data_IF_293913695076
#
_entry.id   IF_293913695076
#
_cell.length_a   1.000
_cell.length_b   1.000
_cell.length_c   1.000
_cell.angle_alpha   90.00
_cell.angle_beta   90.00
_cell.angle_gamma   90.00
#
_symmetry.space_group_name_H-M   'P 1'
#
loop_
_entity.id
_entity.type
_entity.pdbx_description
1 polymer ?
#
# COMPACT_ATOMS: atom_id res chain seq x y z
N UNK A 1 -13.56 5.61 6.82
CA UNK A 1 -13.13 5.45 8.65
C UNK A 1 -13.73 4.06 8.46
N UNK A 2 -13.22 3.17 9.50
CA UNK A 2 -13.10 1.60 9.60
C UNK A 2 -14.65 1.35 10.07
N UNK A 3 -15.15 0.22 9.69
CA UNK A 3 -16.22 0.19 10.24
C UNK A 3 -16.41 -1.89 10.60
N UNK A 4 -16.67 -1.72 12.03
CA UNK A 4 -16.69 -3.01 12.23
C UNK A 4 -18.10 -4.28 11.63
N UNK A 5 -19.04 -3.40 10.93
CA UNK A 5 -19.77 -4.38 10.14
C UNK A 5 -19.33 -5.05 8.90
N UNK A 6 -18.45 -4.09 8.38
CA UNK A 6 -18.20 -4.59 7.00
C UNK A 6 -17.24 -5.68 7.34
N UNK A 7 -17.00 -6.60 5.84
CA UNK A 7 -16.16 -7.56 5.75
C UNK A 7 -14.79 -6.24 5.95
N UNK A 8 -13.91 -7.80 5.86
CA UNK A 8 -11.75 -7.36 5.31
C UNK A 8 -11.98 -5.82 4.29
N UNK A 9 -12.62 -7.36 3.15
CA UNK A 9 -12.33 -6.60 1.63
C UNK A 9 -13.41 -4.92 1.52
N UNK A 10 -14.56 -5.05 2.13
CA UNK A 10 -14.81 -3.77 1.99
C UNK A 10 -14.28 -2.84 3.03
N UNK A 11 -13.80 -2.67 3.82
CA UNK A 11 -13.25 -2.47 4.55
C UNK A 11 -11.03 -1.47 4.15
N UNK A 12 -10.95 -2.39 3.52
CA UNK A 12 -9.42 -2.47 2.62
C UNK A 12 -10.00 -1.79 1.29
N UNK A 13 -11.39 -2.07 0.95
CA UNK A 13 -11.96 -1.14 -0.35
C UNK A 13 -11.67 0.91 0.35
N UNK A 14 -12.15 0.41 1.23
CA UNK A 14 -12.55 1.85 2.15
C UNK A 14 -11.21 2.73 2.30
N UNK A 15 -10.46 1.88 2.79
CA UNK A 15 -8.88 2.32 2.97
C UNK A 15 -8.58 2.99 1.81
N UNK A 16 -8.18 1.92 0.85
CA UNK A 16 -7.58 2.72 -0.38
C UNK A 16 -8.32 3.80 -1.23
N UNK A 17 -9.38 3.85 -1.32
CA UNK A 17 -10.18 5.23 -1.52
C UNK A 17 -9.15 6.63 -0.91
N UNK A 18 -9.43 6.01 0.81
CA UNK A 18 -8.39 7.35 1.50
C UNK A 18 -6.96 7.58 0.91
N UNK A 19 -6.09 6.47 0.70
CA UNK A 19 -4.71 6.34 0.41
C UNK A 19 -4.91 7.40 -0.85
N UNK A 20 -5.33 6.58 -2.22
CA UNK A 20 -5.85 7.50 -3.08
C UNK A 20 -5.99 9.04 -3.53
N UNK A 21 -6.65 9.27 -2.16
CA UNK A 21 -7.11 10.99 -2.25
C UNK A 21 -6.13 11.42 -1.15
N UNK A 22 -5.19 10.56 -0.55
CA UNK A 22 -4.02 11.57 0.21
C UNK A 22 -2.59 11.73 -1.01
N UNK A 23 -2.47 10.45 -1.72
CA UNK A 23 -1.23 10.51 -2.72
C UNK A 23 -1.53 9.31 -3.31
N UNK A 24 -2.14 9.14 -4.64
CA UNK A 24 -2.35 8.47 -5.53
C UNK A 24 -1.22 7.34 -5.75
N UNK A 25 0.20 7.66 -6.33
CA UNK A 25 1.36 7.01 -6.52
C UNK A 25 1.33 6.49 -5.38
N UNK A 26 1.94 6.85 -4.04
CA UNK A 26 2.21 5.93 -2.62
C UNK A 26 0.81 5.26 -2.29
N UNK A 27 -0.10 5.19 -3.20
CA UNK A 27 -1.20 4.81 -2.23
C UNK A 27 -1.40 3.24 -3.77
N UNK A 28 -0.83 3.81 -5.13
CA UNK A 28 -0.38 2.58 -6.20
C UNK A 28 0.61 1.60 -5.17
N UNK A 29 1.51 2.13 -4.75
CA UNK A 29 2.90 1.35 -4.49
C UNK A 29 2.38 0.17 -3.26
N UNK A 30 1.48 1.11 -2.40
CA UNK A 30 0.83 0.13 -1.23
C UNK A 30 0.34 -1.11 -1.97
N UNK A 31 -0.88 -0.80 -2.61
CA UNK A 31 -1.33 -2.26 -2.86
C UNK A 31 -1.09 -2.55 -3.93
N UNK A 32 -0.10 -2.16 -4.74
CA UNK A 32 0.78 -3.43 -5.82
C UNK A 32 1.05 -4.15 -4.71
N UNK A 33 1.44 -4.30 -3.70
CA UNK A 33 2.83 -5.27 -2.77
C UNK A 33 1.63 -5.71 -1.66
N UNK A 34 0.39 -5.42 -1.09
CA UNK A 34 -0.41 -5.86 0.03
C UNK A 34 -0.45 -7.20 -0.21
N UNK A 35 -1.00 -8.00 -1.10
CA UNK A 35 -0.87 -9.52 -1.00
C UNK A 35 -0.23 -9.87 -0.63
N UNK A 36 0.74 -9.83 -0.33
CA UNK A 36 2.35 -10.35 0.67
C UNK A 36 1.56 -10.18 2.35
N UNK A 37 0.91 -9.22 2.26
CA UNK A 37 0.78 -8.65 3.92
C UNK A 37 -0.89 -9.68 4.04
N UNK A 38 -1.63 -9.74 2.73
CA UNK A 38 -3.10 -10.64 3.39
C UNK A 38 -2.43 -12.01 3.21
N UNK A 39 -1.49 -12.88 2.34
CA UNK A 39 -1.38 -13.86 2.40
C UNK A 39 -0.47 -14.95 3.48
N UNK A 40 0.70 -13.67 4.29
CA UNK A 40 1.54 -14.03 4.92
C UNK A 40 2.38 -13.08 6.00
N UNK A 41 1.07 -11.94 5.92
CA UNK A 41 1.25 -10.50 7.09
C UNK A 41 1.96 -10.99 8.41
N UNK A 42 0.95 -12.60 9.14
CA UNK A 42 2.11 -12.51 10.47
C UNK A 42 3.49 -13.20 10.20
N UNK A 43 3.81 -13.34 9.34
CA UNK A 43 5.25 -13.56 9.45
C UNK A 43 6.08 -12.41 9.05
N UNK A 44 7.38 -12.67 10.13
CA UNK A 44 8.38 -11.32 9.68
C UNK A 44 9.05 -11.21 8.46
N UNK A 45 9.55 -12.04 8.08
CA UNK A 45 9.79 -12.19 6.30
C UNK A 45 8.98 -11.25 5.50
N UNK A 46 8.19 -12.51 6.14
CA UNK A 46 6.72 -11.26 4.34
C UNK A 46 6.63 -9.76 4.74
N UNK A 47 6.77 -9.29 6.01
CA UNK A 47 6.82 -7.93 6.10
C UNK A 47 7.70 -7.52 6.12
N UNK A 48 8.81 -8.30 5.87
CA UNK A 48 10.72 -7.43 5.79
C UNK A 48 10.45 -7.56 3.87
N UNK A 49 9.96 -8.29 3.25
CA UNK A 49 9.83 -8.48 1.50
C UNK A 49 8.54 -7.57 1.47
N UNK A 50 7.52 -7.08 2.18
CA UNK A 50 7.02 -6.23 1.74
C UNK A 50 7.10 -4.74 1.51
N UNK A 51 7.96 -4.28 3.02
CA UNK A 51 9.29 -3.21 3.68
C UNK A 51 9.88 -2.87 2.01
N UNK A 52 10.92 -4.06 1.81
CA UNK A 52 11.87 -3.93 0.69
C UNK A 52 11.29 -3.80 -0.94
N UNK A 53 9.87 -4.36 -1.25
CA UNK A 53 9.45 -4.02 -2.25
C UNK A 53 8.86 -2.56 -2.27
N UNK A 54 8.15 -2.04 -1.46
CA UNK A 54 7.83 -0.34 -0.87
C UNK A 54 9.16 0.66 -1.35
N UNK A 55 10.15 0.06 -0.57
CA UNK A 55 11.00 1.22 -0.30
C UNK A 55 11.54 1.23 -2.22
N UNK A 56 11.74 -0.16 -2.60
CA UNK A 56 12.11 -0.16 -4.33
C UNK A 56 11.04 0.99 -5.09
N UNK A 57 10.24 0.81 -5.12
CA UNK A 57 8.97 1.15 -5.76
C UNK A 57 9.27 2.71 -5.73
N UNK A 58 9.06 3.29 -4.15
CA UNK A 58 9.57 4.82 -3.81
C UNK A 58 10.72 5.35 -4.42
N UNK A 59 12.05 4.36 -4.51
CA UNK A 59 12.93 4.60 -5.04
C UNK A 59 13.52 4.94 -6.50
N UNK A 60 12.16 4.32 -7.02
CA UNK A 60 12.03 4.24 -8.14
C UNK A 60 10.87 5.41 -8.68
N UNK A 61 10.24 6.62 -7.81
CA UNK A 61 9.62 7.41 -8.20
C UNK A 61 10.50 8.57 -8.73
N UNK A 62 9.65 9.64 -9.43
CA UNK A 62 10.72 10.44 -10.26
C UNK A 62 10.55 12.03 -8.86
N UNK A 63 11.62 12.13 -8.63
CA UNK A 63 11.91 13.22 -7.71
C UNK A 63 10.59 14.82 -7.91
N UNK A 64 9.97 15.38 -7.15
CA UNK A 64 9.51 16.51 -7.85
C UNK A 64 9.69 17.63 -8.63
N UNK A 65 11.26 17.27 -9.00
CA UNK A 65 11.75 18.20 -9.55
C UNK A 65 12.27 18.04 -11.15
N UNK A 66 11.69 16.58 -11.71
CA UNK A 66 11.43 16.63 -12.77
C UNK A 66 10.42 16.66 -13.63
N UNK A 67 9.22 17.35 -12.80
CA UNK A 67 7.83 17.28 -13.81
C UNK A 67 8.06 18.99 -13.94
N UNK A 68 8.86 19.26 -15.17
CA UNK A 68 8.95 20.67 -15.85
C UNK A 68 8.01 20.44 -17.33
#
# INVERSE_FOLDING_TARGET
MFDAQKSFDENLATFKTACEELDAECAKILFDNIDILITHGADRDARSRFNAQVNAALDALPTAEQVQ
#
